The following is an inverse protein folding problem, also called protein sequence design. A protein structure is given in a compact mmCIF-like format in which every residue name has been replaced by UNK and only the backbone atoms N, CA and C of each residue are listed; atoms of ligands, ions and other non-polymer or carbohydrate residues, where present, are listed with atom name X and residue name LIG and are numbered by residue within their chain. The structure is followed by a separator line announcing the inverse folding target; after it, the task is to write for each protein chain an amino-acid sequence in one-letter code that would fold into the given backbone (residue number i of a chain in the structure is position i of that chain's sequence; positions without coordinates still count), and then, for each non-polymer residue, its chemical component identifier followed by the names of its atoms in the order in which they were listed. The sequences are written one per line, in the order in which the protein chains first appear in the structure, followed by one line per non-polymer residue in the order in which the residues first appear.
data_IF_646639928984
#
_entry.id   IF_646639928984
#
_cell.length_a   1.000
_cell.length_b   1.000
_cell.length_c   1.000
_cell.angle_alpha   90.00
_cell.angle_beta   90.00
_cell.angle_gamma   90.00
#
_symmetry.space_group_name_H-M   'P 1'
#
loop_
_entity.id
_entity.type
_entity.pdbx_description
1 polymer ?
#
# COMPACT_ATOMS: atom_id res chain seq x y z
N UNK A 1 -20.55 7.22 0.47
CA UNK A 1 -19.56 8.06 -0.24
C UNK A 1 -18.47 7.68 -1.30
N UNK A 2 -18.51 7.46 -2.78
CA UNK A 2 -17.68 6.85 -3.12
C UNK A 2 -16.25 7.30 -2.63
N UNK A 3 -15.42 6.18 -2.65
CA UNK A 3 -13.85 6.98 -1.94
C UNK A 3 -12.83 7.60 -3.40
N UNK A 4 -12.24 8.42 -2.75
CA UNK A 4 -11.50 8.76 -3.95
C UNK A 4 -10.50 8.23 -3.94
N UNK A 5 -10.03 8.12 -5.22
CA UNK A 5 -8.96 7.17 -5.61
C UNK A 5 -7.76 8.31 -5.70
N UNK A 6 -6.62 7.73 -5.25
CA UNK A 6 -5.45 8.54 -5.00
C UNK A 6 -4.09 7.50 -5.11
N UNK A 7 -3.39 8.32 -6.39
CA UNK A 7 -2.30 7.50 -7.09
C UNK A 7 -1.63 8.31 -6.37
N UNK A 8 -0.43 7.31 -6.47
CA UNK A 8 1.43 8.14 -5.56
C UNK A 8 2.07 7.24 -6.80
N UNK A 9 2.59 8.14 -7.49
CA UNK A 9 3.30 7.62 -8.77
C UNK A 9 4.83 7.95 -7.90
N UNK A 10 5.89 7.08 -8.44
CA UNK A 10 7.09 7.20 -7.83
C UNK A 10 7.91 7.71 -9.24
N UNK A 11 8.55 9.10 -8.93
CA UNK A 11 9.17 9.58 -9.74
C UNK A 11 10.69 9.05 -9.99
N UNK A 12 11.31 8.57 -10.64
CA UNK A 12 11.67 9.06 -12.45
C UNK A 12 10.67 7.64 -12.81
N UNK A 13 10.04 6.44 -12.46
CA UNK A 13 9.93 5.24 -12.85
C UNK A 13 8.07 5.22 -13.31
N UNK A 14 7.71 4.83 -14.47
CA UNK A 14 6.87 4.93 -15.44
C UNK A 14 5.82 4.18 -14.73
N UNK A 15 6.13 3.20 -13.41
CA UNK A 15 5.52 2.18 -12.61
C UNK A 15 5.06 2.58 -11.09
N UNK A 16 3.66 2.69 -11.41
CA UNK A 16 2.82 3.44 -10.72
C UNK A 16 2.43 2.47 -9.26
N UNK A 17 3.30 2.52 -7.76
CA UNK A 17 1.91 2.43 -7.05
C UNK A 17 1.26 2.82 -6.15
N UNK A 18 0.28 2.49 -6.92
CA UNK A 18 -1.61 2.85 -6.48
C UNK A 18 -2.01 2.46 -5.21
N UNK A 19 -1.47 3.03 -4.01
CA UNK A 19 -2.64 2.51 -2.97
C UNK A 19 -3.39 3.40 -2.47
N UNK A 20 -4.89 2.14 -2.94
CA UNK A 20 -6.08 2.44 -2.75
C UNK A 20 -6.57 2.10 -1.65
N UNK A 21 -7.80 3.40 -1.39
CA UNK A 21 -8.40 3.01 0.50
C UNK A 21 -9.86 3.41 -0.13
N UNK A 22 -10.41 2.23 0.12
CA UNK A 22 -11.91 2.31 0.02
C UNK A 22 -12.92 2.01 1.24
N UNK A 23 -13.83 2.49 1.99
CA UNK A 23 -14.77 2.85 2.71
C UNK A 23 -14.75 3.28 3.80
N UNK A 24 -15.39 4.01 3.66
CA UNK A 24 -15.35 5.28 4.77
C UNK A 24 -16.35 4.91 6.59
N UNK A 25 -17.24 3.82 5.99
CA UNK A 25 -17.72 3.16 7.63
C UNK A 25 -17.40 1.72 7.64
N UNK A 26 -16.82 1.25 8.64
CA UNK A 26 -17.04 -0.49 8.90
C UNK A 26 -17.87 -0.95 9.84
N UNK A 27 -19.06 -1.53 9.40
CA UNK A 27 -20.01 -2.08 9.99
C UNK A 27 -20.60 -1.05 10.60
N UNK A 28 -21.14 0.39 10.36
CA UNK A 28 -21.92 1.25 10.57
C UNK A 28 -21.19 2.16 11.87
N UNK A 29 -19.89 1.65 12.15
CA UNK A 29 -19.49 2.88 13.37
C UNK A 29 -18.71 4.09 12.46
N UNK A 30 -18.83 5.21 12.65
CA UNK A 30 -18.58 6.46 12.26
C UNK A 30 -17.13 6.69 12.44
N UNK A 31 -16.17 5.99 13.70
CA UNK A 31 -14.73 5.85 13.63
C UNK A 31 -13.87 4.95 13.24
N UNK A 32 -14.64 3.90 12.58
CA UNK A 32 -13.74 3.13 11.98
C UNK A 32 -14.31 3.06 10.55
N UNK A 33 -12.96 3.26 9.70
CA UNK A 33 -12.90 3.14 8.13
C UNK A 33 -12.36 1.60 8.17
N UNK A 34 -12.78 1.07 6.91
CA UNK A 34 -12.12 0.18 6.23
C UNK A 34 -11.49 0.60 5.21
N UNK A 35 -10.53 0.14 4.75
CA UNK A 35 -9.35 0.60 3.64
C UNK A 35 -8.81 -0.66 3.00
N UNK A 36 -8.96 -0.56 1.45
CA UNK A 36 -8.57 -1.50 0.60
C UNK A 36 -7.41 -1.27 -0.23
N UNK A 37 -5.80 -1.68 0.40
CA UNK A 37 -4.74 -1.31 -0.38
C UNK A 37 -4.66 -2.51 -1.52
N UNK A 38 -4.52 -1.53 -2.54
CA UNK A 38 -3.82 -2.27 -3.73
C UNK A 38 -2.15 -2.21 -4.39
N UNK A 39 -1.75 -2.37 -4.82
CA UNK A 39 -0.62 -2.87 -5.60
C UNK A 39 -0.46 -3.28 -6.49
N UNK A 40 0.21 -2.12 -7.63
CA UNK A 40 -0.28 -2.78 -9.39
C UNK A 40 1.27 -3.13 -9.22
N UNK A 41 1.42 -3.65 -10.62
CA UNK A 41 2.82 -3.89 -11.26
C UNK A 41 2.68 -2.81 -12.18
N UNK A 42 3.66 -2.81 -12.77
CA UNK A 42 4.01 -1.19 -13.65
C UNK A 42 3.15 -1.66 -15.46
N UNK A 43 2.32 -2.58 -15.24
CA UNK A 43 1.71 -3.00 -15.88
C UNK A 43 0.17 -2.30 -16.37
N UNK A 44 0.00 -1.72 -14.68
CA UNK A 44 -1.74 -1.52 -14.71
C UNK A 44 -2.45 -2.57 -13.54
N UNK A 45 -1.67 -3.70 -14.02
CA UNK A 45 -2.47 -5.29 -12.92
C UNK A 45 -2.07 -5.13 -11.51
N UNK A 46 -3.60 -5.54 -10.87
CA UNK A 46 -3.05 -5.64 -9.96
C UNK A 46 -1.91 -7.07 -9.38
N UNK A 47 -1.06 -6.78 -8.52
CA UNK A 47 0.16 -7.57 -7.92
C UNK A 47 0.00 -8.14 -6.66
N UNK A 48 -0.67 -7.22 -5.58
CA UNK A 48 -1.30 -7.56 -4.31
C UNK A 48 -2.52 -6.58 -4.29
N UNK A 49 -3.53 -7.05 -3.11
CA UNK A 49 -4.79 -6.55 -2.72
C UNK A 49 -4.56 -6.80 -1.20
N UNK A 50 -5.20 -6.33 -0.04
CA UNK A 50 -5.60 -6.66 0.85
C UNK A 50 -6.45 -5.33 1.95
N UNK A 51 -6.74 -5.71 2.95
CA UNK A 51 -7.75 -4.67 3.42
C UNK A 51 -7.25 -4.20 4.63
N UNK A 52 -7.28 -3.30 5.54
CA UNK A 52 -6.74 -2.20 6.47
C UNK A 52 -8.10 -1.90 7.09
N UNK A 53 -8.34 -1.96 8.36
CA UNK A 53 -9.86 -1.30 9.47
C UNK A 53 -8.40 -0.56 10.32
N UNK A 54 -9.53 1.13 9.72
CA UNK A 54 -8.81 1.89 10.53
C UNK A 54 -10.14 2.59 11.97
N UNK A 55 -9.51 2.73 13.31
CA UNK A 55 -10.46 2.97 14.39
C UNK A 55 -9.92 3.86 15.17
N UNK A 56 -10.19 5.22 14.84
CA UNK A 56 -9.81 6.45 15.52
C UNK A 56 -8.55 6.93 15.15
N UNK A 57 -7.87 6.29 13.67
CA UNK A 57 -7.00 6.82 13.14
C UNK A 57 -6.85 7.47 11.91
N UNK A 58 -6.06 8.40 11.24
CA UNK A 58 -6.21 9.16 10.25
C UNK A 58 -5.91 7.82 9.34
N UNK A 59 -6.68 8.31 8.35
CA UNK A 59 -6.45 7.75 6.83
C UNK A 59 -5.34 8.34 5.67
N UNK A 60 -5.08 9.48 6.34
CA UNK A 60 -4.12 10.70 5.27
C UNK A 60 -2.68 10.27 6.18
N UNK A 61 -2.84 10.25 7.53
CA UNK A 61 -1.45 9.09 8.20
C UNK A 61 -0.91 7.62 8.31
N UNK A 62 -1.87 7.20 7.64
CA UNK A 62 -1.70 5.38 6.59
C UNK A 62 -1.06 5.72 5.93
N UNK A 63 -1.77 6.69 5.19
CA UNK A 63 -1.36 6.76 3.38
C UNK A 63 0.06 7.56 3.42
N UNK A 64 0.27 8.56 4.23
CA UNK A 64 2.10 8.91 4.47
C UNK A 64 2.51 8.17 4.45
N UNK A 65 2.58 7.47 5.49
CA UNK A 65 3.43 6.47 6.27
C UNK A 65 4.06 5.72 4.57
N UNK A 66 2.75 4.75 4.47
CA UNK A 66 2.91 3.85 3.57
C UNK A 66 3.80 4.69 1.83
N UNK A 67 3.24 5.80 2.05
CA UNK A 67 4.13 6.20 0.42
C UNK A 67 5.31 6.60 0.83
N UNK A 68 5.80 6.99 2.23
CA UNK A 68 7.19 7.33 2.86
C UNK A 68 8.02 5.89 3.18
N UNK A 69 7.66 5.10 2.96
CA UNK A 69 7.89 3.89 3.22
C UNK A 69 8.36 3.18 1.74
N UNK A 70 7.35 3.28 1.05
CA UNK A 70 7.13 2.89 -0.70
C UNK A 70 9.03 3.35 -1.21
N UNK A 71 8.79 4.85 -0.99
CA UNK A 71 9.66 5.90 -1.73
C UNK A 71 10.92 5.23 -1.08
N UNK A 72 11.20 5.16 0.49
CA UNK A 72 12.36 4.65 0.99
C UNK A 72 12.96 3.29 0.42
N UNK A 73 12.20 2.47 0.21
CA UNK A 73 11.98 0.98 -0.29
C UNK A 73 12.89 1.36 -1.89
N UNK A 74 12.35 1.85 -2.72
CA UNK A 74 12.54 2.61 -4.05
C UNK A 74 13.82 2.70 -3.95
N UNK A 75 13.86 3.87 -3.74
CA UNK A 75 15.19 4.71 -3.19
C UNK A 75 16.16 3.87 -2.65
N UNK A 76 16.22 2.68 -2.20
CA UNK A 76 17.49 1.68 -2.01
C UNK A 76 17.54 0.77 -2.79
N UNK A 77 16.52 0.33 -3.97
CA UNK A 77 17.17 -0.49 -5.25
C UNK A 77 17.13 0.36 -6.21
N UNK A 78 16.80 1.77 -6.73
CA UNK A 78 17.50 2.67 -7.60
C UNK A 78 19.06 2.04 -8.21
N UNK A 79 19.76 2.50 -7.56
CA UNK A 79 21.21 1.92 -7.30
C UNK A 79 21.42 0.56 -8.27
N UNK A 80 20.46 -0.20 -8.15
CA UNK A 80 20.68 -1.55 -8.35
C UNK A 80 20.11 -1.93 -9.73
N UNK A 81 19.45 -0.75 -10.60
CA UNK A 81 18.27 -1.69 -11.60
C UNK A 81 17.35 -2.34 -11.48
N UNK A 82 16.38 -1.20 -11.79
CA UNK A 82 14.76 -1.79 -11.41
C UNK A 82 14.74 -2.51 -12.68
N UNK A 83 14.26 -3.84 -12.94
CA UNK A 83 13.77 -4.67 -13.72
C UNK A 83 12.99 -3.57 -14.08
N UNK A 84 12.81 -3.65 -16.23
CA UNK A 84 12.03 -2.76 -16.63
C UNK A 84 11.02 -3.98 -17.42
N UNK A 85 9.66 -3.37 -17.44
CA UNK A 85 8.66 -4.32 -18.01
C UNK A 85 8.95 -5.37 -19.19
N UNK A 86 10.06 -4.98 -19.99
CA UNK A 86 10.72 -5.74 -20.79
C UNK A 86 11.47 -6.85 -20.80
N UNK A 87 10.59 -7.98 -20.42
CA UNK A 87 11.40 -9.48 -20.60
C UNK A 87 11.21 -9.89 -19.69
N UNK A 88 11.66 -9.87 -18.25
CA UNK A 88 12.64 -9.98 -17.35
C UNK A 88 11.45 -10.17 -15.94
N UNK A 89 10.32 -11.16 -16.19
CA UNK A 89 9.25 -11.35 -15.61
C UNK A 89 9.84 -11.88 -14.10
N UNK A 90 10.77 -12.47 -13.72
CA UNK A 90 11.43 -12.77 -12.47
C UNK A 90 12.31 -12.03 -11.57
N UNK A 91 12.71 -11.01 -11.61
CA UNK A 91 12.92 -9.84 -11.07
C UNK A 91 11.85 -8.45 -10.72
N UNK A 92 10.81 -8.72 -11.55
CA UNK A 92 9.82 -7.72 -11.74
C UNK A 92 9.09 -8.21 -10.99
N UNK A 93 8.98 -9.23 -10.42
CA UNK A 93 8.37 -9.67 -8.84
C UNK A 93 8.96 -9.46 -7.30
N UNK A 94 9.86 -9.57 -7.57
CA UNK A 94 11.05 -8.95 -6.31
C UNK A 94 10.82 -7.68 -5.86
N UNK A 95 10.79 -7.01 -6.91
CA UNK A 95 10.29 -5.53 -6.23
C UNK A 95 8.93 -5.69 -5.85
N UNK A 96 8.15 -5.49 -6.48
CA UNK A 96 6.61 -5.40 -6.21
C UNK A 96 6.06 -6.45 -4.67
N UNK A 97 6.95 -7.54 -4.43
CA UNK A 97 6.86 -8.39 -3.62
C UNK A 97 8.03 -7.37 -2.33
N UNK A 98 8.99 -6.67 -2.65
CA UNK A 98 9.10 -5.57 -1.66
C UNK A 98 8.27 -4.65 -1.16
N UNK A 99 7.86 -4.19 -1.90
CA UNK A 99 6.73 -2.95 -1.96
C UNK A 99 5.79 -3.62 -0.91
N UNK A 100 5.17 -4.38 -1.48
CA UNK A 100 3.78 -5.69 -0.31
C UNK A 100 4.68 -5.52 1.08
N UNK A 101 5.98 -5.79 1.14
CA UNK A 101 6.56 -6.88 2.82
C UNK A 101 6.47 -4.97 2.96
N UNK A 102 6.72 -4.30 2.50
CA UNK A 102 7.08 -2.59 3.58
C UNK A 102 6.29 -2.12 3.57
N UNK A 103 4.69 -2.29 2.58
CA UNK A 103 3.34 -1.60 3.12
C UNK A 103 2.71 -2.79 4.36
N UNK A 104 3.04 -3.74 4.18
CA UNK A 104 2.36 -4.44 5.33
C UNK A 104 3.33 -4.75 6.48
N UNK A 105 4.54 -4.46 6.45
CA UNK A 105 5.44 -3.97 7.54
C UNK A 105 4.70 -2.43 8.64
N UNK A 106 4.49 -1.74 7.48
CA UNK A 106 3.94 0.12 7.72
C UNK A 106 2.47 -0.46 8.82
N UNK A 107 1.32 -1.04 8.48
CA UNK A 107 0.32 -1.38 9.13
C UNK A 107 0.62 -2.32 10.08
N UNK A 108 1.43 -3.28 10.22
CA UNK A 108 1.73 -4.13 11.48
C UNK A 108 2.99 -2.95 12.51
N UNK A 109 3.06 -2.34 12.24
CA UNK A 109 4.23 -1.22 13.11
C UNK A 109 2.97 -0.37 13.57
N UNK A 110 2.01 0.25 12.90
CA UNK A 110 1.36 0.62 13.09
C UNK A 110 -0.08 0.01 14.08
N UNK A 111 -0.30 -1.02 13.80
CA UNK A 111 -0.82 -1.93 14.44
C UNK A 111 -0.43 -2.38 15.96
N UNK A 112 0.56 -2.15 16.10
CA UNK A 112 1.87 -2.14 17.37
C UNK A 112 1.40 -0.54 18.69
N UNK A 113 1.81 0.37 17.69
CA UNK A 113 1.98 1.84 18.01
C UNK A 113 0.93 2.36 18.35
N UNK A 114 -0.57 2.03 17.89
CA UNK A 114 -1.90 3.25 17.90
C UNK A 114 -2.17 1.57 18.75
N UNK A 115 -1.99 0.32 19.29
CA UNK A 115 -2.56 -0.62 20.38
C UNK A 115 -4.03 -1.14 19.45
N UNK A 116 -3.82 -1.50 18.16
CA UNK A 116 -4.76 -2.18 17.64
C UNK A 116 -5.83 -1.51 16.52
N UNK A 117 -5.98 0.11 16.67
CA UNK A 117 -6.58 1.12 15.88
C UNK A 117 -6.28 0.60 14.36
N UNK A 118 -4.80 0.33 13.97
CA UNK A 118 -4.81 0.24 12.93
C UNK A 118 -4.34 -1.38 12.58
N UNK A 119 -5.52 -2.47 11.88
CA UNK A 119 -5.25 -3.78 11.83
C UNK A 119 -5.32 -4.45 10.62
N UNK A 120 -5.04 -5.22 10.05
CA UNK A 120 -4.74 -6.36 8.75
C UNK A 120 -6.43 -6.79 8.73
N UNK A 121 -6.91 -6.58 8.37
CA UNK A 121 -8.25 -7.51 7.75
C UNK A 121 -8.08 -8.81 6.57
N UNK A 122 -8.50 -10.10 7.49
CA UNK A 122 -8.22 -11.27 7.08
C UNK A 122 -9.97 -11.75 7.05
N UNK A 123 -10.42 -11.90 5.99
CA UNK A 123 -11.65 -12.49 5.45
C UNK A 123 -10.94 -13.94 6.34
N UNK A 124 -12.12 -14.41 7.42
CA UNK A 124 -12.27 -15.70 7.87
C UNK A 124 -13.51 -16.25 6.66
#
# INVERSE_FOLDING_TARGET
MAGQIQVLSLEPYRNTVLVYLLESDYHGNPNSEKVKIKIFDGTGSIFSEFMVILTNYSRDELQTMIRDAVNEYAGKIAPNGLPLPDGHVGNFSRFWDGVTRNVRRVVRELYHQTNGNVSMYSPK
#
